data_IF_588589555540
#
_entry.id   IF_588589555540
#
_cell.length_a   1.000
_cell.length_b   1.000
_cell.length_c   1.000
_cell.angle_alpha   90.00
_cell.angle_beta   90.00
_cell.angle_gamma   90.00
#
_symmetry.space_group_name_H-M   'P 1'
#
loop_
_entity.id
_entity.type
_entity.pdbx_description
1 polymer ?
#
# COMPACT_ATOMS: atom_id res chain seq x y z
N UNK A 1 48.18 34.53 -67.84
CA UNK A 1 46.64 33.39 -68.16
C UNK A 1 46.57 31.97 -67.91
N UNK A 2 46.30 31.71 -66.50
CA UNK A 2 46.08 30.58 -66.00
C UNK A 2 45.41 30.77 -64.60
N UNK A 3 44.51 30.30 -64.48
CA UNK A 3 43.74 28.73 -63.96
C UNK A 3 43.04 28.92 -62.90
N UNK A 4 41.71 29.37 -62.84
CA UNK A 4 40.71 29.39 -62.02
C UNK A 4 40.38 28.09 -61.21
N UNK A 5 41.21 27.32 -60.47
CA UNK A 5 40.66 25.94 -60.03
C UNK A 5 39.48 26.54 -58.60
N UNK A 6 38.32 25.35 -58.88
CA UNK A 6 37.29 25.92 -58.27
C UNK A 6 37.80 24.85 -57.02
N UNK A 7 37.72 25.07 -55.85
CA UNK A 7 37.92 24.22 -55.11
C UNK A 7 36.55 23.79 -54.50
N UNK A 8 36.40 22.24 -54.68
CA UNK A 8 34.94 21.34 -54.31
C UNK A 8 35.11 21.42 -52.49
N UNK A 9 33.79 22.14 -52.02
CA UNK A 9 33.92 22.08 -50.59
C UNK A 9 33.09 20.31 -50.82
N UNK A 10 33.92 19.57 -50.61
CA UNK A 10 33.27 17.87 -49.93
C UNK A 10 32.40 18.03 -48.62
N UNK A 11 31.07 18.59 -48.74
CA UNK A 11 29.77 18.58 -47.76
C UNK A 11 30.06 17.16 -47.16
N UNK A 12 30.39 16.80 -45.73
CA UNK A 12 30.18 15.62 -45.28
C UNK A 12 29.43 15.16 -45.17
N UNK A 13 28.08 14.49 -45.96
CA UNK A 13 26.89 13.81 -46.15
C UNK A 13 26.83 12.70 -44.90
N UNK A 14 25.41 13.71 -44.34
CA UNK A 14 25.59 12.79 -42.89
C UNK A 14 24.76 11.66 -43.49
N UNK A 15 25.07 10.51 -43.36
CA UNK A 15 24.91 9.23 -43.43
C UNK A 15 23.71 8.68 -42.17
N UNK A 16 22.26 8.50 -42.73
CA UNK A 16 21.31 7.88 -41.44
C UNK A 16 21.20 6.09 -41.64
N UNK A 17 21.33 5.31 -40.67
CA UNK A 17 20.80 4.36 -40.56
C UNK A 17 19.38 3.90 -40.36
N UNK A 18 18.43 2.92 -40.97
CA UNK A 18 17.95 1.80 -40.77
C UNK A 18 17.77 1.40 -39.17
N UNK A 19 16.67 1.73 -38.53
CA UNK A 19 16.63 1.04 -36.92
C UNK A 19 16.80 -0.41 -37.08
N UNK A 20 15.90 -0.72 -38.21
CA UNK A 20 15.21 -2.44 -38.17
C UNK A 20 16.18 -3.29 -39.09
N UNK A 21 16.87 -2.97 -40.19
CA UNK A 21 18.09 -3.24 -40.79
C UNK A 21 19.15 -2.98 -40.72
N UNK A 22 19.11 -2.21 -40.32
CA UNK A 22 20.95 -1.20 -40.30
C UNK A 22 21.47 -0.91 -41.74
N UNK A 23 20.46 -1.06 -42.63
CA UNK A 23 21.10 -0.30 -44.13
C UNK A 23 21.25 1.30 -44.36
N UNK A 24 21.73 1.89 -44.70
CA UNK A 24 22.18 3.42 -45.65
C UNK A 24 21.21 4.14 -46.44
N UNK A 25 20.31 5.07 -45.23
CA UNK A 25 19.35 5.68 -45.77
C UNK A 25 19.44 7.23 -46.19
N UNK A 26 18.93 7.95 -47.30
CA UNK A 26 19.20 9.05 -47.97
C UNK A 26 18.64 10.07 -46.68
N UNK A 27 18.94 11.20 -46.16
CA UNK A 27 18.39 11.99 -45.24
C UNK A 27 17.08 12.30 -45.48
N UNK A 28 16.65 12.01 -46.96
CA UNK A 28 15.16 13.31 -47.35
C UNK A 28 14.74 11.51 -47.68
N UNK A 29 14.77 10.83 -47.41
CA UNK A 29 13.89 9.90 -48.41
C UNK A 29 12.83 9.09 -46.77
N UNK A 30 11.65 8.93 -47.30
CA UNK A 30 10.07 8.92 -46.17
C UNK A 30 9.66 7.36 -45.59
N UNK A 31 10.85 6.91 -46.70
CA UNK A 31 10.77 5.20 -46.07
C UNK A 31 12.43 4.52 -46.09
N UNK A 32 12.49 3.48 -45.69
CA UNK A 32 13.41 2.35 -45.78
C UNK A 32 13.02 1.64 -47.23
N UNK A 33 14.51 1.55 -48.29
CA UNK A 33 14.09 0.56 -49.57
C UNK A 33 14.22 -0.09 -49.38
N UNK A 34 14.81 -0.97 -48.34
CA UNK A 34 15.01 -2.61 -48.16
C UNK A 34 13.78 -3.13 -47.25
N UNK A 35 13.06 -2.56 -46.29
CA UNK A 35 12.48 -3.05 -45.48
C UNK A 35 11.09 -2.44 -45.49
N UNK A 36 10.79 -1.41 -46.14
CA UNK A 36 9.44 -1.05 -46.51
C UNK A 36 8.99 0.29 -45.35
N UNK A 37 9.82 0.45 -44.25
CA UNK A 37 9.85 0.75 -42.57
C UNK A 37 9.32 2.55 -43.26
N UNK A 38 8.35 2.83 -42.22
CA UNK A 38 8.29 4.18 -42.28
C UNK A 38 8.50 5.08 -40.78
N UNK A 39 9.26 4.60 -39.72
CA UNK A 39 9.28 5.20 -38.73
C UNK A 39 11.07 4.77 -38.49
N UNK A 40 11.64 6.10 -37.96
CA UNK A 40 12.58 6.07 -36.97
C UNK A 40 13.59 6.33 -37.62
N UNK A 41 14.26 7.08 -38.16
CA UNK A 41 15.66 7.52 -38.67
C UNK A 41 16.46 8.02 -37.67
N UNK A 42 17.78 7.49 -37.63
CA UNK A 42 18.58 8.29 -36.27
C UNK A 42 20.12 8.64 -36.62
N UNK A 43 20.96 9.62 -36.54
CA UNK A 43 22.08 9.99 -37.46
C UNK A 43 22.89 9.14 -36.57
N UNK A 44 24.36 8.54 -37.86
CA UNK A 44 24.80 7.91 -37.36
C UNK A 44 26.10 7.97 -36.79
N UNK A 45 26.63 8.35 -35.48
CA UNK A 45 27.68 9.34 -34.74
C UNK A 45 27.46 10.41 -34.46
N UNK A 46 27.24 10.74 -32.68
CA UNK A 46 27.66 11.80 -32.32
C UNK A 46 29.00 11.89 -31.63
N UNK A 47 30.32 12.17 -31.81
CA UNK A 47 30.90 11.83 -31.20
C UNK A 47 31.49 13.35 -30.45
N UNK A 48 31.61 13.24 -29.20
CA UNK A 48 31.92 14.27 -28.23
C UNK A 48 33.56 15.00 -28.29
N UNK A 49 33.57 16.01 -29.04
CA UNK A 49 35.17 16.91 -29.43
C UNK A 49 35.12 17.05 -28.27
N UNK A 50 36.43 16.82 -27.33
CA UNK A 50 36.92 17.30 -25.93
C UNK A 50 36.81 18.74 -26.25
N UNK A 51 36.85 19.72 -25.08
CA UNK A 51 37.09 20.58 -24.21
C UNK A 51 36.23 20.93 -22.88
N UNK A 52 36.85 20.82 -22.56
CA UNK A 52 35.80 21.58 -20.94
C UNK A 52 35.79 22.71 -20.82
N UNK A 53 34.74 22.89 -20.05
CA UNK A 53 34.30 24.34 -19.69
C UNK A 53 33.69 25.87 -20.20
N UNK A 54 32.33 25.20 -20.75
CA UNK A 54 31.79 26.70 -20.73
C UNK A 54 30.10 26.54 -20.91
N UNK A 55 29.34 25.61 -19.88
CA UNK A 55 28.74 25.95 -19.74
C UNK A 55 27.16 26.31 -18.69
N UNK A 56 28.76 26.19 -17.44
CA UNK A 56 28.13 26.89 -16.41
C UNK A 56 28.28 27.96 -15.93
N UNK A 57 29.53 28.70 -17.19
CA UNK A 57 29.51 30.56 -17.05
C UNK A 57 28.35 31.25 -17.86
N UNK A 58 27.82 30.47 -18.35
CA UNK A 58 26.48 31.19 -19.39
C UNK A 58 25.11 31.09 -18.54
N UNK A 59 24.94 30.18 -17.74
CA UNK A 59 23.60 30.56 -16.79
C UNK A 59 23.78 31.36 -15.91
N UNK A 60 24.73 31.51 -14.83
CA UNK A 60 24.65 32.40 -13.93
C UNK A 60 24.06 31.94 -12.42
N UNK A 61 23.72 30.69 -12.48
CA UNK A 61 22.71 29.94 -11.81
C UNK A 61 23.91 29.66 -10.42
N UNK A 62 23.23 29.95 -9.32
CA UNK A 62 23.75 30.11 -8.24
C UNK A 62 24.17 28.80 -7.92
N UNK A 63 25.00 27.96 -7.17
CA UNK A 63 25.68 26.41 -6.70
C UNK A 63 23.97 25.74 -6.19
N UNK A 64 23.30 26.43 -5.35
CA UNK A 64 21.95 25.46 -5.27
C UNK A 64 20.89 25.41 -6.31
N UNK A 65 20.90 25.95 -7.18
CA UNK A 65 19.69 26.12 -8.43
C UNK A 65 20.53 24.81 -9.08
N UNK A 66 21.94 25.19 -9.69
CA UNK A 66 22.74 23.44 -10.38
C UNK A 66 22.15 22.22 -9.64
N UNK A 67 21.89 21.83 -7.99
CA UNK A 67 21.93 21.19 -7.14
C UNK A 67 20.26 20.63 -8.31
N UNK A 68 19.40 21.25 -7.87
CA UNK A 68 18.05 21.25 -7.80
C UNK A 68 17.91 20.88 -9.38
N UNK A 69 18.34 21.66 -10.40
CA UNK A 69 18.13 21.35 -11.66
C UNK A 69 18.88 19.85 -12.21
N UNK A 70 19.70 19.51 -11.11
CA UNK A 70 20.52 18.23 -11.46
C UNK A 70 18.96 17.22 -10.85
N UNK A 71 18.66 17.23 -9.76
CA UNK A 71 17.86 16.62 -9.35
C UNK A 71 16.49 16.49 -10.05
N UNK A 72 15.70 17.32 -10.28
CA UNK A 72 15.01 17.27 -11.49
C UNK A 72 15.07 16.75 -12.40
N UNK A 73 16.36 16.52 -13.56
CA UNK A 73 16.46 16.15 -14.08
C UNK A 73 16.59 14.47 -14.44
N UNK A 74 17.38 14.03 -12.99
CA UNK A 74 17.54 12.90 -12.32
C UNK A 74 16.14 12.15 -12.24
N UNK A 75 15.07 12.83 -11.54
CA UNK A 75 13.78 12.43 -11.53
C UNK A 75 13.04 12.10 -12.66
N UNK A 76 13.44 13.23 -13.61
CA UNK A 76 12.58 13.05 -14.68
C UNK A 76 13.18 11.66 -16.06
N UNK A 77 14.20 11.66 -15.58
CA UNK A 77 14.88 10.40 -16.52
C UNK A 77 15.03 9.01 -15.41
N UNK A 78 14.45 9.11 -14.45
CA UNK A 78 14.28 7.90 -13.64
C UNK A 78 12.79 7.44 -13.98
N UNK A 79 11.52 8.74 -14.19
CA UNK A 79 10.53 8.71 -14.72
C UNK A 79 10.07 8.38 -15.90
N UNK A 80 10.84 8.93 -16.59
CA UNK A 80 10.91 8.39 -18.29
C UNK A 80 11.44 6.72 -18.48
N UNK A 81 12.17 6.26 -17.59
CA UNK A 81 12.96 4.70 -17.43
C UNK A 81 11.49 4.11 -16.80
N UNK A 82 10.55 4.74 -16.21
CA UNK A 82 9.94 4.04 -15.52
C UNK A 82 8.79 4.00 -16.05
N UNK A 83 8.39 4.61 -17.06
CA UNK A 83 7.33 4.64 -17.95
C UNK A 83 7.76 3.77 -19.25
N UNK A 84 8.78 4.05 -19.46
CA UNK A 84 9.72 2.74 -21.21
C UNK A 84 9.27 1.38 -20.44
N UNK A 85 9.53 0.94 -18.83
CA UNK A 85 8.77 -0.46 -18.27
C UNK A 85 7.52 -0.23 -18.29
N UNK A 86 6.58 0.43 -18.27
CA UNK A 86 5.26 0.52 -18.04
C UNK A 86 5.14 -0.08 -19.56
N UNK A 87 5.02 1.10 -20.59
CA UNK A 87 4.62 0.13 -22.08
C UNK A 87 5.35 -0.91 -22.22
N UNK A 88 6.40 -1.77 -21.74
CA UNK A 88 6.31 -3.04 -21.79
C UNK A 88 5.37 -3.90 -21.15
N UNK A 89 4.86 -3.53 -20.13
CA UNK A 89 3.86 -4.01 -19.78
C UNK A 89 2.42 -4.02 -20.57
N UNK A 90 1.79 -2.59 -21.13
CA UNK A 90 0.70 -2.86 -22.06
C UNK A 90 0.55 -3.67 -22.99
N UNK A 91 1.52 -3.92 -23.43
CA UNK A 91 1.98 -4.69 -24.80
C UNK A 91 1.87 -6.36 -24.25
N UNK A 92 1.84 -6.72 -23.00
CA UNK A 92 1.37 -7.88 -22.58
C UNK A 92 -0.29 -7.52 -22.48
N UNK A 93 -0.79 -6.65 -22.16
CA UNK A 93 -2.71 -6.49 -21.74
C UNK A 93 -3.50 -6.11 -23.36
N UNK A 94 -3.01 -5.89 -24.31
CA UNK A 94 -3.45 -6.56 -25.46
C UNK A 94 -3.97 -7.53 -26.36
N UNK A 95 -3.62 -8.34 -25.82
CA UNK A 95 -4.34 -9.68 -26.38
C UNK A 95 -4.21 -11.02 -27.73
N UNK A 96 -2.95 -9.91 -28.15
CA UNK A 96 -1.83 -11.01 -29.03
C UNK A 96 -0.90 -11.89 -28.06
N UNK A 97 -1.58 -13.13 -28.27
CA UNK A 97 -1.05 -14.10 -27.57
C UNK A 97 0.68 -14.07 -28.43
N UNK A 98 1.20 -13.94 -27.09
CA UNK A 98 2.78 -14.53 -27.59
C UNK A 98 2.75 -16.41 -27.09
N UNK A 99 3.25 -16.93 -28.22
CA UNK A 99 2.97 -18.34 -28.30
C UNK A 99 3.93 -18.85 -27.48
N UNK A 100 4.07 -18.69 -26.55
CA UNK A 100 5.16 -19.45 -25.91
C UNK A 100 4.83 -19.79 -24.35
N UNK A 101 3.43 -18.89 -23.48
CA UNK A 101 3.24 -19.42 -22.08
C UNK A 101 2.37 -20.90 -22.07
N UNK A 102 2.43 -21.67 -22.73
CA UNK A 102 1.68 -22.39 -22.24
C UNK A 102 2.69 -24.02 -22.52
N UNK A 103 4.17 -24.31 -22.33
CA UNK A 103 4.86 -24.66 -22.16
C UNK A 103 4.80 -25.38 -20.50
N UNK A 104 4.77 -24.23 -19.66
CA UNK A 104 4.91 -24.72 -18.39
C UNK A 104 3.84 -25.39 -17.56
N UNK A 105 2.86 -24.67 -17.89
CA UNK A 105 0.80 -25.70 -17.48
C UNK A 105 1.07 -27.08 -18.17
N UNK A 106 1.33 -27.10 -19.59
CA UNK A 106 1.55 -28.59 -20.08
C UNK A 106 2.70 -29.54 -19.93
N UNK A 107 4.08 -28.87 -19.69
CA UNK A 107 4.76 -29.84 -19.06
C UNK A 107 4.73 -30.15 -17.15
N UNK A 108 3.70 -29.23 -17.03
CA UNK A 108 3.35 -29.82 -15.36
C UNK A 108 1.99 -30.95 -15.60
N UNK A 109 1.35 -30.34 -16.35
CA UNK A 109 0.85 -31.43 -16.59
C UNK A 109 0.91 -33.17 -17.13
N UNK A 110 2.01 -32.78 -17.85
CA UNK A 110 2.47 -34.18 -18.78
C UNK A 110 3.50 -34.94 -17.38
N UNK A 111 3.55 -34.12 -16.62
CA UNK A 111 4.60 -34.61 -15.37
C UNK A 111 3.74 -35.25 -14.15
N UNK A 112 2.88 -34.70 -14.04
CA UNK A 112 1.54 -35.32 -13.57
C UNK A 112 0.85 -36.37 -13.53
N UNK A 113 0.97 -36.59 -15.26
CA UNK A 113 0.46 -37.79 -16.14
C UNK A 113 1.46 -39.01 -16.26
N UNK A 114 3.21 -38.65 -15.48
CA UNK A 114 3.65 -40.03 -15.51
C UNK A 114 4.39 -39.91 -14.42
N UNK A 115 3.13 -39.83 -13.03
CA UNK A 115 3.22 -40.70 -11.64
C UNK A 115 2.90 -42.42 -11.88
N UNK A 116 3.44 -43.20 -11.08
CA UNK A 116 2.91 -44.52 -11.40
C UNK A 116 1.65 -44.54 -10.72
N UNK A 117 0.27 -44.85 -11.19
CA UNK A 117 -1.05 -44.96 -10.49
C UNK A 117 -0.57 -46.18 -9.82
N UNK A 118 -0.71 -46.61 -8.91
CA UNK A 118 -0.94 -47.95 -7.86
C UNK A 118 -2.76 -47.80 -8.22
N UNK A 119 -2.89 -48.87 -8.75
CA UNK A 119 -4.15 -49.43 -9.36
C UNK A 119 -5.34 -49.22 -8.42
N UNK A 120 -6.37 -49.06 -9.01
CA UNK A 120 -7.79 -49.68 -8.59
C UNK A 120 -9.04 -48.62 -9.88
N UNK A 121 -9.55 -49.55 -10.37
CA UNK A 121 -10.35 -48.98 -11.14
C UNK A 121 -11.74 -49.11 -10.95
N UNK A 122 -12.48 -47.77 -10.87
CA UNK A 122 -13.76 -47.79 -11.30
C UNK A 122 -13.99 -46.35 -12.46
N UNK A 123 -14.62 -46.81 -13.16
CA UNK A 123 -15.95 -45.90 -13.61
C UNK A 123 -16.23 -44.29 -14.57
N UNK A 124 -16.15 -44.17 -15.57
CA UNK A 124 -16.10 -43.17 -16.16
C UNK A 124 -17.72 -42.22 -15.64
N UNK A 125 -17.36 -40.94 -15.07
CA UNK A 125 -18.12 -40.09 -15.27
C UNK A 125 -17.58 -38.72 -15.07
N UNK A 126 -17.89 -37.95 -15.70
CA UNK A 126 -17.27 -36.44 -16.13
C UNK A 126 -17.36 -35.63 -14.83
N UNK A 127 -16.89 -36.08 -13.66
CA UNK A 127 -16.48 -35.11 -12.44
C UNK A 127 -15.10 -34.26 -12.70
N UNK A 128 -15.50 -32.83 -12.33
CA UNK A 128 -13.91 -32.69 -12.65
C UNK A 128 -12.62 -33.15 -12.11
N UNK A 129 -11.85 -33.33 -13.03
CA UNK A 129 -10.90 -33.50 -12.42
C UNK A 129 -9.91 -32.64 -11.43
N UNK A 130 -10.04 -32.58 -10.14
CA UNK A 130 -10.08 -31.83 -8.61
C UNK A 130 -8.44 -33.09 -8.59
N UNK A 131 -7.53 -32.40 -9.58
CA UNK A 131 -6.17 -32.67 -8.86
C UNK A 131 -5.84 -33.11 -7.91
N UNK A 132 -5.74 -34.25 -7.23
CA UNK A 132 -5.41 -34.67 -6.18
C UNK A 132 -4.71 -33.91 -5.29
N UNK A 133 -4.72 -33.16 -3.86
CA UNK A 133 -4.24 -32.12 -3.28
C UNK A 133 -2.38 -33.16 -3.06
N UNK A 134 -2.61 -33.83 -2.37
CA UNK A 134 -1.80 -34.53 -2.28
C UNK A 134 -0.43 -35.30 -2.98
N UNK A 135 -1.21 -35.42 -4.34
CA UNK A 135 -0.49 -35.24 -5.50
C UNK A 135 0.25 -34.12 -6.19
N UNK A 136 -0.26 -33.11 -5.88
CA UNK A 136 0.50 -31.47 -6.04
C UNK A 136 1.23 -31.23 -4.86
N UNK A 137 1.33 -31.78 -4.07
CA UNK A 137 3.00 -31.76 -2.44
C UNK A 137 2.98 -32.29 -3.37
N UNK A 138 3.29 -33.82 -3.88
CA UNK A 138 4.41 -34.47 -3.66
C UNK A 138 5.12 -34.07 -4.60
N UNK A 139 5.08 -33.59 -6.01
CA UNK A 139 5.54 -33.02 -7.35
C UNK A 139 6.27 -31.80 -6.21
N UNK A 140 5.79 -31.17 -6.00
CA UNK A 140 6.43 -30.22 -5.15
C UNK A 140 7.86 -30.56 -4.35
N UNK A 141 7.61 -31.12 -3.56
CA UNK A 141 8.79 -31.90 -3.01
C UNK A 141 9.58 -32.09 -3.72
N UNK A 142 8.91 -33.11 -4.76
CA UNK A 142 9.79 -33.65 -5.91
C UNK A 142 11.01 -32.61 -6.40
N UNK A 143 9.97 -31.93 -6.96
CA UNK A 143 11.14 -30.62 -7.28
C UNK A 143 11.81 -29.99 -6.48
N UNK A 144 11.97 -29.59 -4.92
CA UNK A 144 12.49 -29.48 -4.26
C UNK A 144 13.41 -30.22 -3.89
N UNK A 145 13.19 -31.50 -3.82
CA UNK A 145 14.53 -32.23 -3.37
C UNK A 145 15.55 -32.27 -4.87
N UNK A 146 15.45 -31.87 -6.25
CA UNK A 146 15.85 -31.84 -7.31
C UNK A 146 16.55 -30.23 -7.29
N UNK A 147 16.00 -29.40 -6.37
CA UNK A 147 16.73 -28.12 -6.56
C UNK A 147 16.02 -27.17 -6.99
N UNK A 148 15.15 -27.75 -7.83
CA UNK A 148 14.50 -27.36 -8.63
C UNK A 148 13.36 -26.15 -8.25
N UNK A 149 14.01 -25.17 -8.12
CA UNK A 149 13.25 -23.59 -7.23
C UNK A 149 11.69 -23.28 -7.86
N UNK A 150 12.13 -23.03 -9.01
CA UNK A 150 11.15 -22.11 -9.79
C UNK A 150 9.90 -23.52 -9.93
N UNK A 151 10.23 -24.33 -10.37
CA UNK A 151 9.57 -25.58 -10.74
C UNK A 151 8.32 -26.02 -9.28
N UNK A 152 8.66 -26.06 -8.28
CA UNK A 152 8.90 -26.47 -7.04
C UNK A 152 7.88 -25.12 -6.01
N UNK A 153 8.29 -23.48 -6.96
CA UNK A 153 7.11 -22.75 -6.51
C UNK A 153 5.97 -22.13 -7.61
N UNK A 154 5.98 -22.96 -8.44
CA UNK A 154 4.68 -23.05 -9.68
C UNK A 154 3.90 -24.52 -9.42
N UNK A 155 4.48 -25.59 -8.63
CA UNK A 155 3.64 -26.60 -8.16
C UNK A 155 3.30 -26.10 -6.77
N UNK A 156 4.20 -25.60 -5.98
CA UNK A 156 3.45 -25.10 -4.44
C UNK A 156 2.04 -23.92 -4.97
N UNK A 157 2.32 -22.93 -5.74
CA UNK A 157 1.03 -22.20 -6.53
C UNK A 157 -0.21 -22.94 -6.65
N UNK A 158 -0.05 -23.83 -7.24
CA UNK A 158 -1.16 -24.66 -7.62
C UNK A 158 -1.63 -25.26 -6.48
N UNK A 159 -0.89 -25.79 -4.97
CA UNK A 159 -1.34 -26.22 -3.91
C UNK A 159 -2.24 -25.65 -3.42
N UNK A 160 -1.60 -24.44 -3.45
CA UNK A 160 -2.25 -22.92 -2.85
C UNK A 160 -3.40 -22.66 -3.14
N UNK A 161 -3.53 -22.71 -4.45
CA UNK A 161 -5.05 -22.85 -4.82
C UNK A 161 -6.36 -23.53 -4.11
N UNK A 162 -5.42 -24.80 -4.19
CA UNK A 162 -6.97 -25.53 -3.43
C UNK A 162 -7.65 -25.14 -2.29
N UNK A 163 -8.75 -25.80 -2.53
CA UNK A 163 -9.62 -25.70 -1.12
C UNK A 163 -9.22 -25.94 0.12
N UNK A 164 -8.58 -27.02 0.01
CA UNK A 164 -8.12 -28.31 1.26
C UNK A 164 -6.37 -27.39 1.81
N UNK A 165 -6.14 -26.32 0.81
CA UNK A 165 -4.43 -26.31 1.31
C UNK A 165 -4.78 -25.93 3.08
N UNK A 166 -3.12 -25.75 3.40
CA UNK A 166 -3.21 -25.84 4.81
C UNK A 166 -1.90 -25.35 5.29
N UNK A 167 -1.78 -24.34 5.98
CA UNK A 167 -1.02 -23.53 6.14
C UNK A 167 0.84 -24.15 5.77
N UNK A 168 1.00 -25.44 6.22
CA UNK A 168 2.35 -25.75 5.68
C UNK A 168 2.97 -25.82 4.25
N UNK A 169 1.59 -25.62 3.10
CA UNK A 169 1.49 -25.66 2.02
C UNK A 169 2.07 -23.89 1.50
N UNK A 170 1.50 -23.02 2.43
CA UNK A 170 1.91 -21.58 2.02
C UNK A 170 3.19 -21.34 2.95
N UNK A 171 4.02 -21.65 3.82
CA UNK A 171 5.00 -21.60 4.33
C UNK A 171 6.31 -22.51 3.22
N UNK A 172 5.93 -23.43 3.14
CA UNK A 172 6.72 -24.65 1.89
C UNK A 172 6.61 -23.49 0.56
N UNK A 173 5.78 -23.00 0.09
CA UNK A 173 5.73 -22.09 -0.88
C UNK A 173 6.48 -21.03 -1.04
N UNK A 174 6.44 -19.75 0.02
CA UNK A 174 6.98 -18.90 0.47
C UNK A 174 8.72 -19.35 0.59
N UNK A 175 9.30 -20.26 1.48
CA UNK A 175 10.45 -21.31 1.05
C UNK A 175 10.82 -21.08 0.16
N UNK A 176 10.36 -21.67 -1.07
CA UNK A 176 10.16 -22.02 -2.75
C UNK A 176 10.77 -20.32 -3.35
N UNK A 177 10.10 -19.73 -2.88
CA UNK A 177 10.13 -18.02 -3.19
C UNK A 177 11.14 -17.47 -2.64
N UNK A 178 11.59 -17.81 -1.53
CA UNK A 178 12.89 -17.32 -1.17
C UNK A 178 14.27 -17.74 -1.63
N UNK A 179 14.15 -19.21 -1.81
CA UNK A 179 15.22 -20.06 -2.54
C UNK A 179 15.53 -19.65 -4.31
N UNK A 180 14.43 -18.98 -4.84
CA UNK A 180 14.65 -18.15 -6.31
C UNK A 180 14.98 -16.95 -6.24
N UNK A 181 15.01 -16.35 -4.50
CA UNK A 181 15.34 -14.98 -4.51
C UNK A 181 14.29 -13.76 -4.16
N UNK A 182 12.92 -14.56 -4.30
CA UNK A 182 11.20 -13.66 -4.80
C UNK A 182 10.70 -13.65 -3.82
N UNK A 183 11.86 -12.62 -2.53
CA UNK A 183 11.50 -12.09 -1.26
C UNK A 183 10.02 -11.35 -0.92
N UNK A 184 9.64 -10.57 -2.35
CA UNK A 184 8.36 -9.89 -2.26
C UNK A 184 7.25 -11.12 -2.08
N UNK A 185 7.05 -11.88 -3.14
CA UNK A 185 6.36 -12.97 -3.46
C UNK A 185 6.31 -13.54 -1.96
N UNK A 186 7.21 -14.03 -1.34
CA UNK A 186 7.16 -15.21 -0.03
C UNK A 186 6.72 -14.15 0.90
N UNK A 187 6.56 -12.58 1.23
CA UNK A 187 6.34 -12.03 2.08
C UNK A 187 4.70 -11.51 1.78
N UNK A 188 4.32 -12.15 0.38
CA UNK A 188 2.92 -11.86 0.08
C UNK A 188 2.15 -13.16 0.92
N UNK A 189 2.83 -13.94 0.62
CA UNK A 189 2.40 -15.30 1.15
C UNK A 189 1.99 -15.80 2.47
N UNK A 190 3.22 -15.06 2.99
CA UNK A 190 3.26 -15.49 4.29
C UNK A 190 2.40 -14.35 5.25
N UNK A 191 2.07 -13.41 4.74
CA UNK A 191 1.12 -12.22 4.82
C UNK A 191 -0.49 -13.53 4.39
N UNK A 192 -0.65 -13.57 3.67
CA UNK A 192 -1.88 -14.45 3.31
C UNK A 192 -2.24 -15.91 4.27
N UNK A 193 -1.19 -16.13 4.25
CA UNK A 193 -1.03 -17.51 5.44
C UNK A 193 -1.50 -16.62 6.87
N UNK A 194 -1.00 -15.92 7.12
CA UNK A 194 -1.36 -15.17 8.93
C UNK A 194 -2.56 -14.51 8.89
N UNK A 195 -3.54 -14.07 7.56
CA UNK A 195 -4.92 -13.76 7.57
C UNK A 195 -5.66 -14.97 7.65
N UNK A 196 -5.52 -15.91 6.65
CA UNK A 196 -6.07 -17.97 6.58
C UNK A 196 -5.87 -18.17 7.87
N UNK A 197 -5.22 -18.30 8.83
CA UNK A 197 -4.36 -19.02 9.91
C UNK A 197 -4.10 -17.94 10.87
N UNK A 198 -4.98 -17.36 11.58
CA UNK A 198 -4.83 -16.55 12.52
C UNK A 198 -3.85 -17.15 13.65
N UNK A 199 -4.42 -18.31 13.87
CA UNK A 199 -4.51 -19.12 15.11
C UNK A 199 -3.08 -20.01 14.88
N UNK A 200 -2.45 -19.97 13.77
CA UNK A 200 -0.85 -20.78 13.91
C UNK A 200 -0.21 -19.53 14.06
N UNK A 201 0.87 -19.68 15.27
CA UNK A 201 1.77 -18.92 15.11
C UNK A 201 3.28 -19.09 13.81
N UNK A 202 3.43 -20.33 13.27
CA UNK A 202 4.74 -20.27 12.94
C UNK A 202 4.55 -19.44 11.00
N UNK A 203 3.16 -19.02 10.95
CA UNK A 203 3.07 -17.58 10.15
C UNK A 203 3.83 -16.66 10.20
N UNK A 204 3.51 -16.21 11.46
CA UNK A 204 3.97 -14.74 11.84
C UNK A 204 5.60 -14.85 12.23
N UNK A 205 5.57 -16.35 13.10
CA UNK A 205 7.47 -16.55 13.34
C UNK A 205 8.19 -16.54 11.50
N UNK A 206 7.38 -17.28 10.70
CA UNK A 206 8.15 -16.87 9.08
C UNK A 206 7.95 -15.85 8.49
N UNK A 207 7.28 -15.42 8.72
CA UNK A 207 7.14 -13.60 8.16
C UNK A 207 8.03 -12.59 9.24
N UNK A 208 8.07 -12.96 10.54
CA UNK A 208 9.36 -11.80 10.99
C UNK A 208 10.51 -12.49 10.91
N UNK A 209 10.70 -13.74 10.49
CA UNK A 209 12.26 -14.07 10.08
C UNK A 209 12.71 -13.98 9.23
N UNK A 210 11.74 -13.65 7.63
CA UNK A 210 12.01 -13.35 6.61
C UNK A 210 12.16 -11.91 6.30
N UNK A 211 11.63 -10.97 7.75
CA UNK A 211 11.71 -10.03 7.57
C UNK A 211 13.05 -9.46 8.68
N UNK A 212 13.42 -9.84 9.67
CA UNK A 212 15.05 -9.95 10.44
C UNK A 212 15.84 -10.19 8.96
N UNK A 213 15.83 -10.87 8.42
CA UNK A 213 16.65 -11.89 7.25
C UNK A 213 16.89 -10.32 6.37
N UNK A 214 16.33 -9.60 5.87
CA UNK A 214 16.02 -8.07 5.20
C UNK A 214 16.83 -7.38 5.71
N UNK A 215 17.11 -7.56 7.46
CA UNK A 215 17.32 -6.15 7.83
C UNK A 215 15.77 -5.65 8.21
N UNK A 216 14.79 -5.65 8.24
CA UNK A 216 13.82 -5.19 8.88
C UNK A 216 13.25 -5.41 10.16
N UNK A 217 14.20 -5.20 11.34
CA UNK A 217 13.62 -5.43 12.62
C UNK A 217 12.51 -4.92 12.96
N UNK A 218 12.42 -3.85 12.60
CA UNK A 218 10.93 -3.07 13.73
C UNK A 218 9.62 -3.53 12.76
N UNK A 219 9.73 -4.13 11.28
CA UNK A 219 8.62 -4.91 10.70
C UNK A 219 8.59 -5.78 11.57
N UNK A 220 9.47 -7.04 11.84
CA UNK A 220 9.50 -8.59 12.24
C UNK A 220 9.09 -8.38 13.80
N UNK A 221 9.74 -7.15 14.57
CA UNK A 221 8.30 -6.64 15.62
C UNK A 221 7.29 -7.21 15.65
N UNK A 222 6.69 -5.87 14.73
CA UNK A 222 5.25 -5.81 14.47
C UNK A 222 4.84 -7.49 14.38
N UNK A 223 5.09 -7.74 13.50
CA UNK A 223 5.10 -9.38 12.70
C UNK A 223 4.59 -10.18 14.07
N UNK A 224 5.64 -10.45 15.16
CA UNK A 224 5.58 -10.30 16.46
C UNK A 224 4.59 -10.73 17.21
N UNK A 225 4.83 -9.03 17.60
CA UNK A 225 3.79 -8.77 18.50
C UNK A 225 2.20 -8.78 17.89
N UNK A 226 1.65 -8.91 16.59
CA UNK A 226 0.53 -9.63 16.26
C UNK A 226 0.39 -11.04 16.39
N UNK A 227 1.35 -11.66 16.22
CA UNK A 227 1.59 -12.95 16.38
C UNK A 227 0.94 -13.43 17.95
N UNK A 228 1.47 -12.83 18.57
CA UNK A 228 1.35 -12.83 20.36
C UNK A 228 0.04 -12.51 20.53
N UNK A 229 -0.72 -11.01 19.94
CA UNK A 229 -1.99 -10.73 20.34
C UNK A 229 -3.03 -12.28 20.05
N UNK A 230 -2.77 -12.91 19.38
CA UNK A 230 -3.72 -13.94 18.75
C UNK A 230 -3.27 -15.23 19.96
N UNK A 231 -1.90 -15.54 20.35
CA UNK A 231 -0.99 -16.53 21.16
C UNK A 231 -0.09 -15.86 22.33
N UNK A 232 -0.55 -15.47 23.12
CA UNK A 232 0.12 -14.32 24.24
C UNK A 232 1.41 -15.25 25.13
N UNK A 233 0.94 -16.35 25.15
CA UNK A 233 1.93 -17.27 25.64
C UNK A 233 3.18 -18.31 24.64
N UNK A 234 3.00 -17.89 23.49
CA UNK A 234 3.68 -18.52 22.54
C UNK A 234 5.00 -18.61 22.83
N UNK A 235 6.18 -19.75 23.26
CA UNK A 235 7.85 -19.56 23.96
C UNK A 235 8.13 -18.70 22.97
N UNK A 236 8.26 -19.66 21.48
CA UNK A 236 9.01 -18.90 20.17
C UNK A 236 8.42 -17.65 19.79
N UNK A 237 7.44 -16.95 19.71
CA UNK A 237 6.87 -15.20 19.40
C UNK A 237 7.56 -14.70 20.74
N UNK A 238 7.68 -14.68 21.67
CA UNK A 238 7.99 -14.66 22.71
C UNK A 238 10.00 -14.19 22.88
N UNK A 239 10.16 -15.23 22.56
CA UNK A 239 11.95 -15.39 21.77
C UNK A 239 12.33 -14.95 20.90
N UNK A 240 11.24 -14.69 20.33
CA UNK A 240 11.86 -13.73 18.44
C UNK A 240 11.66 -11.94 18.66
N UNK A 241 10.40 -11.92 19.85
CA UNK A 241 10.40 -10.83 19.99
C UNK A 241 11.88 -10.09 21.00
N UNK A 242 11.66 -10.67 22.25
CA UNK A 242 13.18 -10.21 22.91
C UNK A 242 14.26 -10.11 21.88
N UNK A 243 14.53 -11.69 21.05
CA UNK A 243 16.09 -10.56 19.94
C UNK A 243 15.73 -9.89 19.36
N UNK A 244 14.33 -9.37 18.80
CA UNK A 244 13.93 -7.49 17.57
C UNK A 244 14.12 -6.89 19.02
N UNK A 245 13.96 -6.93 19.76
CA UNK A 245 13.69 -5.82 21.01
C UNK A 245 15.58 -5.23 21.16
N UNK A 246 16.27 -6.49 21.61
CA UNK A 246 17.49 -6.31 21.92
C UNK A 246 18.61 -6.18 20.60
N UNK A 247 17.90 -6.21 19.26
CA UNK A 247 18.48 -5.44 18.40
C UNK A 247 18.21 -4.05 17.98
N UNK A 248 16.73 -3.38 18.60
CA UNK A 248 16.54 -2.55 18.32
C UNK A 248 17.17 -1.67 19.31
N UNK A 249 16.89 -2.14 20.79
CA UNK A 249 17.82 -0.80 21.78
C UNK A 249 19.28 -0.52 21.52
N UNK A 250 18.82 1.23 21.17
CA UNK A 250 20.01 2.03 21.17
C UNK A 250 21.27 1.37 21.85
N UNK A 251 22.56 0.95 21.56
CA UNK A 251 23.68 0.64 22.39
C UNK A 251 23.60 1.97 23.76
N UNK A 252 23.30 1.96 24.91
CA UNK A 252 22.79 3.02 25.71
C UNK A 252 24.24 3.43 26.01
N UNK A 253 24.55 4.77 26.20
CA UNK A 253 25.92 5.45 26.68
C UNK A 253 26.22 5.14 27.73
N UNK A 254 26.94 4.51 28.19
CA UNK A 254 27.44 4.28 29.63
C UNK A 254 27.62 5.47 30.86
N UNK A 255 26.23 5.90 30.70
CA UNK A 255 25.83 7.45 31.96
C UNK A 255 25.08 6.32 32.99
N UNK A 256 25.07 4.88 33.30
CA UNK A 256 24.14 4.45 33.78
C UNK A 256 25.68 3.87 35.07
N UNK A 257 26.81 4.56 34.63
CA UNK A 257 27.79 4.71 35.77
C UNK A 257 27.98 5.99 36.76
N UNK A 258 27.39 6.77 35.61
CA UNK A 258 27.50 8.63 36.97
C UNK A 258 26.15 8.75 37.87
N UNK A 259 25.71 7.46 38.70
CA UNK A 259 24.84 7.58 40.01
C UNK A 259 25.45 7.65 41.33
N UNK A 260 26.54 8.09 41.23
CA UNK A 260 27.92 7.97 42.31
C UNK A 260 28.37 9.89 42.71
N UNK A 261 27.74 10.61 42.70
CA UNK A 261 28.45 11.89 43.32
C UNK A 261 28.43 13.30 42.38
N UNK A 262 27.02 14.14 42.61
CA UNK A 262 27.37 15.27 42.93
C UNK A 262 25.78 15.95 43.74
N UNK A 263 26.36 16.15 44.66
CA UNK A 263 25.26 16.91 45.41
C UNK A 263 24.25 18.06 44.63
N UNK A 264 23.28 18.16 44.66
CA UNK A 264 22.36 19.65 44.16
C UNK A 264 22.06 20.72 44.75
N UNK A 265 23.73 20.92 45.64
CA UNK A 265 23.68 22.26 46.20
C UNK A 265 24.39 23.36 46.03
N UNK A 266 25.11 22.92 45.01
CA UNK A 266 26.27 24.21 44.48
C UNK A 266 25.55 24.79 42.56
N UNK A 267 24.32 24.78 42.60
CA UNK A 267 23.69 25.24 41.41
C UNK A 267 23.12 26.39 41.18
N UNK A 268 22.96 27.02 42.73
CA UNK A 268 22.58 28.64 43.45
C UNK A 268 23.08 29.57 43.07
N UNK A 269 24.33 29.73 41.96
CA UNK A 269 25.08 30.84 42.16
C UNK A 269 25.27 31.54 40.54
N UNK A 270 24.21 30.57 39.76
CA UNK A 270 24.57 30.74 38.10
C UNK A 270 23.71 31.52 37.87
N UNK A 271 22.61 31.52 38.93
CA UNK A 271 21.43 32.57 38.35
C UNK A 271 21.25 33.63 38.93
N UNK A 272 21.46 35.15 38.87
CA UNK A 272 21.02 36.21 39.24
C UNK A 272 19.59 36.76 39.61
N UNK A 273 19.27 36.70 40.46
CA UNK A 273 18.23 37.43 40.88
C UNK A 273 17.21 38.35 40.13
N UNK A 274 16.22 38.26 39.03
CA UNK A 274 15.60 39.65 38.64
C UNK A 274 14.93 40.34 40.09
N UNK A 275 15.06 41.38 40.01
CA UNK A 275 13.95 42.34 40.71
C UNK A 275 12.72 42.32 40.72
N UNK A 276 12.04 42.42 41.97
CA UNK A 276 10.38 42.56 42.29
C UNK A 276 10.61 43.95 42.08
N UNK A 277 9.40 44.26 41.49
CA UNK A 277 8.40 45.45 41.88
C UNK A 277 7.66 45.48 42.91
N UNK A 278 7.38 46.72 43.33
CA UNK A 278 7.02 46.64 45.07
C UNK A 278 5.31 46.46 45.34
N UNK A 279 4.83 46.08 45.87
CA UNK A 279 3.71 46.96 46.84
C UNK A 279 2.58 47.69 45.87
N UNK A 280 1.52 46.82 46.23
CA UNK A 280 -0.11 47.45 46.82
C UNK A 280 -1.11 47.25 47.24
N UNK A 281 -1.68 47.63 48.51
CA UNK A 281 -2.55 47.44 49.33
C UNK A 281 -3.98 46.82 49.04
N UNK A 282 -4.42 46.23 49.96
CA UNK A 282 -5.45 46.14 50.85
C UNK A 282 -6.69 46.26 50.54
N UNK A 283 -7.96 45.78 49.99
CA UNK A 283 -8.98 45.46 51.21
C UNK A 283 -10.21 44.78 50.96
N UNK A 284 -11.18 43.68 51.38
CA UNK A 284 -11.86 42.79 51.46
C UNK A 284 -13.46 43.77 50.99
N UNK A 285 -14.25 42.66 50.42
CA UNK A 285 -16.02 43.21 50.70
C UNK A 285 -16.59 42.06 50.23
N UNK A 286 -17.79 41.55 51.35
CA UNK A 286 -18.63 40.39 51.52
C UNK A 286 -19.74 40.66 50.63
N UNK A 287 -20.21 39.76 50.10
CA UNK A 287 -21.91 39.54 50.06
C UNK A 287 -22.49 38.15 49.19
N UNK A 288 -23.05 37.30 50.04
CA UNK A 288 -24.42 37.17 50.17
C UNK A 288 -25.40 37.18 49.17
N UNK A 289 -26.52 36.48 48.78
CA UNK A 289 -27.57 36.36 48.75
C UNK A 289 -27.46 34.40 47.60
N UNK A 290 -28.20 33.84 48.25
CA UNK A 290 -29.30 33.08 48.51
C UNK A 290 -30.38 32.81 47.10
N UNK A 291 -30.83 32.20 47.15
CA UNK A 291 -32.29 31.04 47.40
C UNK A 291 -33.28 31.17 46.20
N UNK A 292 -34.18 30.04 46.00
CA UNK A 292 -34.79 29.94 45.21
C UNK A 292 -34.86 29.55 43.79
N UNK A 293 -35.46 27.98 43.89
CA UNK A 293 -36.83 27.27 43.76
C UNK A 293 -37.79 27.69 42.55
N UNK A 294 -38.09 26.75 42.07
CA UNK A 294 -39.29 26.05 41.55
C UNK A 294 -40.01 26.28 40.24
N UNK A 295 -40.12 25.31 39.34
CA UNK A 295 -41.42 24.42 39.28
C UNK A 295 -42.17 24.80 37.98
N UNK A 296 -42.83 23.42 37.50
CA UNK A 296 -43.88 23.78 36.42
C UNK A 296 -43.60 23.53 34.89
N UNK A 297 -43.90 22.17 34.40
CA UNK A 297 -45.39 21.04 33.87
C UNK A 297 -45.45 21.60 32.64
N UNK A 298 -45.69 20.56 31.58
CA UNK A 298 -46.78 20.02 30.96
C UNK A 298 -47.15 20.94 29.70
N UNK A 299 -46.80 20.44 28.24
CA UNK A 299 -47.96 20.44 27.45
C UNK A 299 -47.79 19.15 26.72
N UNK A 300 -48.66 18.50 26.37
CA UNK A 300 -48.75 17.61 25.38
C UNK A 300 -49.84 18.28 24.34
N UNK A 301 -50.06 17.94 23.00
CA UNK A 301 -50.24 16.66 22.80
C UNK A 301 -50.24 16.55 20.73
N UNK A 302 -50.51 16.27 19.66
CA UNK A 302 -51.22 15.76 18.69
C UNK A 302 -50.48 15.09 17.45
N UNK A 303 -49.87 14.24 16.91
CA UNK A 303 -50.58 13.42 15.78
C UNK A 303 -50.71 14.19 14.70
N UNK A 304 -49.91 13.41 13.48
CA UNK A 304 -50.23 13.31 12.14
C UNK A 304 -49.28 12.23 11.22
N UNK A 305 -50.37 11.12 10.76
CA UNK A 305 -49.75 9.50 10.20
C UNK A 305 -49.02 10.29 8.98
N UNK A 306 -48.43 8.90 8.78
CA UNK A 306 -48.00 8.89 7.50
C UNK A 306 -46.76 8.65 6.86
N UNK A 307 -46.23 7.77 5.64
CA UNK A 307 -45.82 6.44 6.00
C UNK A 307 -43.94 6.10 6.02
N UNK A 308 -43.43 5.29 6.20
CA UNK A 308 -42.04 4.57 6.23
C UNK A 308 -41.93 3.70 5.16
N UNK A 309 -40.79 3.57 4.63
CA UNK A 309 -40.55 2.22 4.07
C UNK A 309 -39.55 1.19 4.65
N UNK A 310 -39.48 0.24 5.30
CA UNK A 310 -39.08 -0.90 5.71
C UNK A 310 -37.49 -0.65 6.08
N UNK A 311 -37.30 -0.36 7.21
CA UNK A 311 -36.02 -0.72 8.10
C UNK A 311 -35.61 -2.10 8.29
N UNK A 312 -34.43 -2.93 8.28
CA UNK A 312 -34.20 -4.17 9.00
C UNK A 312 -33.51 -3.57 9.92
N UNK A 313 -33.90 -3.47 11.36
CA UNK A 313 -33.46 -3.50 12.07
C UNK A 313 -32.48 -4.90 13.21
N UNK A 314 -31.53 -5.06 13.03
CA UNK A 314 -30.78 -6.35 13.72
C UNK A 314 -30.43 -5.80 14.68
N UNK A 315 -31.79 -6.53 16.14
CA UNK A 315 -31.18 -6.29 17.44
C UNK A 315 -30.05 -7.42 17.91
N UNK A 316 -29.69 -7.41 18.44
CA UNK A 316 -28.68 -7.69 19.84
C UNK A 316 -28.25 -7.43 21.06
N UNK A 317 -28.68 -8.14 21.53
CA UNK A 317 -28.24 -7.73 23.34
C UNK A 317 -26.98 -7.88 23.36
N UNK A 318 -26.35 -6.68 24.51
CA UNK A 318 -26.69 -6.08 25.08
C UNK A 318 -25.86 -6.88 26.58
N UNK A 319 -24.42 -6.53 27.23
CA UNK A 319 -24.30 -6.41 27.97
C UNK A 319 -23.26 -5.26 28.22
N UNK A 320 -23.54 -4.91 29.12
CA UNK A 320 -23.30 -3.39 29.86
C UNK A 320 -21.90 -3.76 30.50
N UNK A 321 -20.75 -3.81 30.67
CA UNK A 321 -19.87 -3.66 31.66
C UNK A 321 -19.86 -1.93 31.78
N UNK A 322 -20.14 -1.19 33.15
CA UNK A 322 -19.80 -0.20 33.37
C UNK A 322 -18.27 -0.23 33.83
N UNK A 323 -17.04 0.14 32.89
CA UNK A 323 -16.02 1.00 33.47
C UNK A 323 -15.89 2.38 33.46
N UNK A 324 -15.57 2.76 34.91
CA UNK A 324 -15.34 3.97 35.39
C UNK A 324 -14.45 4.83 34.50
N UNK A 325 -14.35 5.80 33.73
CA UNK A 325 -13.62 6.81 33.15
C UNK A 325 -13.10 7.58 34.10
N UNK A 326 -12.00 7.35 34.58
CA UNK A 326 -11.27 8.81 35.30
C UNK A 326 -11.20 9.95 34.02
N UNK A 327 -11.43 11.02 34.67
CA UNK A 327 -11.57 12.23 34.03
C UNK A 327 -10.59 12.68 34.17
N UNK A 328 -9.10 12.28 32.96
CA UNK A 328 -7.88 12.96 32.61
C UNK A 328 -8.24 14.21 32.75
N UNK A 329 -7.51 15.58 32.64
CA UNK A 329 -7.72 16.60 32.96
C UNK A 329 -6.83 16.95 31.72
N UNK A 330 -7.82 18.42 31.02
CA UNK A 330 -7.55 18.26 29.65
C UNK A 330 -6.28 19.24 28.98
N UNK A 331 -5.70 18.39 28.21
CA UNK A 331 -4.35 19.15 27.22
C UNK A 331 -5.72 19.90 26.39
N UNK A 332 -5.54 21.24 26.06
CA UNK A 332 -6.56 22.26 25.29
C UNK A 332 -5.71 21.93 23.95
N UNK A 333 -6.44 20.49 23.32
CA UNK A 333 -6.06 20.16 21.89
C UNK A 333 -5.86 21.42 20.79
N UNK A 334 -4.83 21.99 20.03
CA UNK A 334 -4.57 22.93 19.48
C UNK A 334 -6.23 22.69 18.09
N UNK A 335 -6.71 24.02 17.62
CA UNK A 335 -7.95 23.82 16.75
C UNK A 335 -7.26 23.23 15.33
N UNK A 336 -7.93 22.07 14.88
CA UNK A 336 -7.82 21.39 13.46
C UNK A 336 -8.15 22.14 12.88
N UNK A 337 -7.16 22.68 11.57
CA UNK A 337 -7.72 23.71 10.29
C UNK A 337 -8.13 22.79 9.17
N UNK A 338 -8.19 21.32 9.75
CA UNK A 338 -8.46 20.70 8.12
C UNK A 338 -10.06 20.16 8.05
N UNK A 339 -10.18 19.47 7.44
CA UNK A 339 -12.21 18.75 6.81
C UNK A 339 -12.20 17.59 8.06
N UNK A 340 -13.10 17.66 8.47
CA UNK A 340 -13.70 16.86 9.50
C UNK A 340 -14.54 15.94 8.76
N UNK A 341 -14.52 14.49 8.99
CA UNK A 341 -15.01 13.45 8.48
C UNK A 341 -16.34 13.27 9.49
N UNK A 342 -17.85 13.44 9.21
CA UNK A 342 -18.90 13.14 10.07
C UNK A 342 -19.88 12.20 10.10
N UNK A 343 -19.31 11.55 9.29
CA UNK A 343 -20.40 10.48 8.61
C UNK A 343 -19.87 9.58 7.28
N UNK A 344 -20.55 8.27 7.74
CA UNK A 344 -20.48 7.28 6.52
C UNK A 344 -21.38 6.67 6.08
N UNK A 345 -21.98 6.48 4.42
CA UNK A 345 -23.07 6.12 4.34
C UNK A 345 -22.83 5.14 3.06
N UNK A 346 -23.24 3.92 3.13
CA UNK A 346 -23.44 3.09 2.41
C UNK A 346 -24.79 3.01 1.73
N UNK A 347 -24.95 2.29 0.82
CA UNK A 347 -26.18 2.24 0.13
C UNK A 347 -25.95 1.27 -1.26
N UNK A 348 -26.70 -0.18 -1.01
CA UNK A 348 -26.06 -1.09 -1.74
C UNK A 348 -27.03 -1.36 -2.66
N UNK A 349 -27.15 -1.89 -3.51
CA UNK A 349 -28.56 -2.30 -4.52
C UNK A 349 -28.08 -3.23 -5.47
N UNK A 350 -29.16 -3.35 -6.37
CA UNK A 350 -28.86 -5.12 -6.93
C UNK A 350 -27.57 -5.30 -8.08
N UNK A 351 -27.22 -3.58 -8.28
CA UNK A 351 -26.59 -3.64 -9.79
C UNK A 351 -25.89 -1.89 -9.27
N UNK A 352 -25.66 -1.77 -7.84
CA UNK A 352 -25.36 -0.53 -8.13
C UNK A 352 -24.88 -0.60 -6.45
N UNK A 353 -23.46 -0.16 -5.90
CA UNK A 353 -22.92 0.04 -4.17
C UNK A 353 -22.71 1.60 -4.47
N UNK A 354 -23.35 2.85 -3.42
CA UNK A 354 -23.28 3.85 -3.59
C UNK A 354 -22.53 4.05 -1.87
N UNK A 355 -21.26 4.40 -1.69
CA UNK A 355 -20.53 5.17 -0.67
C UNK A 355 -20.54 6.52 -0.53
N UNK A 356 -21.24 7.28 0.44
CA UNK A 356 -21.04 8.66 0.50
C UNK A 356 -19.96 8.75 1.98
N UNK A 357 -19.09 9.76 1.69
CA UNK A 357 -18.17 10.29 3.12
C UNK A 357 -18.70 11.47 3.27
N UNK A 358 -19.72 11.91 4.11
CA UNK A 358 -19.82 13.49 4.51
C UNK A 358 -19.13 13.82 5.50
N UNK A 359 -18.81 14.99 5.55
CA UNK A 359 -17.11 16.60 5.63
C UNK A 359 -18.41 17.71 6.05
N UNK A 360 -17.51 18.54 6.95
CA UNK A 360 -17.97 19.11 7.28
C UNK A 360 -17.33 20.34 6.67
N UNK A 361 -16.89 20.08 5.53
CA UNK A 361 -15.98 21.39 4.79
C UNK A 361 -15.33 20.76 3.31
N UNK A 362 -14.80 21.38 2.50
CA UNK A 362 -14.74 20.92 1.41
C UNK A 362 -13.48 20.14 1.57
N UNK A 363 -13.52 18.71 0.72
CA UNK A 363 -12.93 18.29 0.44
C UNK A 363 -11.95 17.83 -0.94
N UNK A 364 -10.39 17.87 -0.91
CA UNK A 364 -10.09 17.28 -1.68
C UNK A 364 -9.52 15.73 -2.02
N UNK A 365 -9.61 14.89 -2.92
CA UNK A 365 -9.86 13.98 -3.06
C UNK A 365 -8.65 13.33 -4.47
N UNK A 366 -7.86 11.83 -3.76
CA UNK A 366 -7.03 11.23 -4.99
C UNK A 366 -7.09 10.32 -4.88
N UNK A 367 -8.07 9.57 -5.85
CA UNK A 367 -7.89 8.38 -6.14
C UNK A 367 -6.88 7.41 -6.95
N UNK A 368 -6.62 6.16 -6.27
CA UNK A 368 -6.04 5.10 -7.14
C UNK A 368 -6.25 3.77 -7.06
N UNK A 369 -6.05 3.10 -8.16
CA UNK A 369 -6.37 1.68 -8.43
C UNK A 369 -5.50 0.73 -7.88
N UNK A 370 -5.85 -0.40 -7.54
CA UNK A 370 -4.76 -1.50 -7.46
C UNK A 370 -5.62 -2.60 -8.12
N UNK A 371 -4.92 -3.66 -9.05
CA UNK A 371 -5.41 -4.90 -9.45
C UNK A 371 -5.13 -5.86 -8.88
N UNK A 372 -4.49 -6.18 -7.78
CA UNK A 372 -4.13 -7.19 -6.77
C UNK A 372 -4.00 -7.20 -5.58
N UNK A 373 -4.88 -7.47 -4.62
CA UNK A 373 -6.01 -7.73 -4.86
C UNK A 373 -7.23 -6.28 -5.43
N UNK A 374 -8.10 -6.36 -6.43
CA UNK A 374 -8.86 -5.54 -7.22
C UNK A 374 -9.35 -4.23 -5.94
N UNK A 375 -8.69 -3.04 -5.77
CA UNK A 375 -9.14 -2.14 -4.98
C UNK A 375 -9.08 -0.70 -5.15
N UNK A 376 -10.31 0.10 -4.88
CA UNK A 376 -10.17 1.24 -4.63
C UNK A 376 -9.41 2.06 -3.50
N UNK A 377 -8.67 2.71 -4.19
CA UNK A 377 -8.18 3.42 -2.61
C UNK A 377 -8.35 4.94 -2.84
N UNK A 378 -9.37 6.01 -2.14
CA UNK A 378 -9.95 7.05 -1.90
C UNK A 378 -9.29 8.17 -0.71
N UNK A 379 -8.01 8.74 -0.92
CA UNK A 379 -7.46 9.20 -0.31
C UNK A 379 -7.98 10.94 0.07
N UNK A 380 -7.85 11.33 1.36
CA UNK A 380 -8.90 12.81 1.98
C UNK A 380 -7.40 13.17 2.52
N UNK A 381 -6.78 13.84 1.58
CA UNK A 381 -5.77 14.98 2.64
C UNK A 381 -6.10 16.13 3.68
N UNK A 382 -5.83 16.06 4.38
CA UNK A 382 -5.77 17.24 5.71
C UNK A 382 -7.78 16.68 6.13
N UNK A 383 -7.59 15.51 6.49
CA UNK A 383 -8.59 15.49 7.01
C UNK A 383 -8.79 14.37 7.80
N UNK A 384 -9.81 14.21 8.90
CA UNK A 384 -9.52 13.69 10.33
C UNK A 384 -10.81 13.25 10.72
N UNK A 385 -11.32 12.09 11.08
CA UNK A 385 -12.14 11.45 11.77
C UNK A 385 -12.64 12.40 12.85
N UNK A 386 -14.22 13.02 12.82
CA UNK A 386 -14.34 13.71 14.16
C UNK A 386 -14.42 12.71 15.36
N UNK A 387 -14.30 13.68 16.64
CA UNK A 387 -14.82 12.48 17.86
C UNK A 387 -16.27 12.40 17.88
N UNK A 388 -17.11 11.32 17.38
CA UNK A 388 -18.44 11.61 17.98
C UNK A 388 -19.45 11.05 16.30
N UNK A 389 -18.37 11.32 15.19
CA UNK A 389 -18.89 10.77 14.28
C UNK A 389 -19.06 9.68 14.12
N UNK A 390 -20.42 8.75 13.61
CA UNK A 390 -21.20 7.79 12.87
C UNK A 390 -20.39 6.87 12.08
N UNK A 391 -19.14 6.92 12.08
CA UNK A 391 -18.35 6.21 10.95
C UNK A 391 -17.77 4.72 11.26
N UNK A 392 -18.07 3.57 10.83
CA UNK A 392 -17.94 2.31 11.34
C UNK A 392 -16.50 2.10 10.20
N UNK A 393 -15.76 1.69 11.41
CA UNK A 393 -13.96 1.30 10.94
C UNK A 393 -14.31 0.71 9.62
N UNK A 394 -15.02 -0.38 9.24
CA UNK A 394 -15.03 -1.32 8.66
C UNK A 394 -17.01 -1.74 8.05
N UNK A 395 -17.42 -1.77 6.74
CA UNK A 395 -18.56 -2.41 6.68
C UNK A 395 -18.45 -3.42 5.76
N UNK A 396 -18.74 -4.50 6.00
CA UNK A 396 -18.83 -5.76 5.32
C UNK A 396 -20.31 -6.02 4.38
N UNK A 397 -20.23 -5.65 3.13
CA UNK A 397 -21.77 -5.72 2.19
C UNK A 397 -21.75 -6.90 1.57
N UNK A 398 -20.20 -8.05 1.28
CA UNK A 398 -20.69 -9.33 0.90
C UNK A 398 -21.53 -9.43 -0.73
N UNK A 399 -21.31 -7.98 -1.00
CA UNK A 399 -21.95 -8.65 -2.78
C UNK A 399 -21.24 -8.50 -3.65
N UNK A 400 -21.86 -9.13 -4.83
CA UNK A 400 -20.81 -9.56 -5.95
C UNK A 400 -19.95 -8.26 -6.21
N UNK A 401 -20.56 -6.56 -6.10
CA UNK A 401 -19.95 -5.58 -6.76
C UNK A 401 -18.72 -4.94 -5.57
N UNK A 402 -18.86 -5.32 -3.93
CA UNK A 402 -18.23 -5.05 -3.24
C UNK A 402 -17.97 -6.07 -2.00
N UNK A 403 -16.92 -6.89 -1.69
CA UNK A 403 -16.72 -7.27 -0.35
C UNK A 403 -17.04 -6.50 0.90
N UNK A 404 -15.82 -5.16 0.94
CA UNK A 404 -15.90 -4.73 1.88
C UNK A 404 -15.24 -3.14 2.02
N UNK A 405 -15.56 -2.18 2.37
CA UNK A 405 -15.81 -0.66 2.81
C UNK A 405 -14.71 -0.54 4.07
N UNK A 406 -13.73 -0.15 3.95
CA UNK A 406 -12.82 0.39 4.77
C UNK A 406 -12.47 1.68 5.07
N UNK A 407 -12.66 2.63 6.66
CA UNK A 407 -12.26 3.91 6.72
C UNK A 407 -11.37 4.02 7.73
N UNK A 408 -9.87 4.16 7.45
CA UNK A 408 -9.17 4.68 8.22
C UNK A 408 -8.46 6.01 8.53
N UNK A 409 -7.99 6.56 9.38
CA UNK A 409 -7.48 7.33 9.71
C UNK A 409 -5.59 7.03 9.98
N UNK A 410 -4.87 7.69 9.11
CA UNK A 410 -3.23 6.86 9.16
C UNK A 410 -2.75 7.94 10.42
N UNK A 411 -1.79 7.77 11.06
CA UNK A 411 -1.22 8.16 12.55
C UNK A 411 -0.97 9.97 12.19
N UNK A 412 -0.93 10.74 13.48
CA UNK A 412 -1.20 11.74 13.99
C UNK A 412 -0.85 13.24 13.18
N UNK A 413 0.19 12.73 12.31
CA UNK A 413 0.99 13.62 11.46
C UNK A 413 0.64 14.36 10.05
N UNK A 414 -0.06 13.17 9.72
CA UNK A 414 -0.81 13.33 8.32
C UNK A 414 -1.43 13.62 7.74
N UNK A 415 -2.84 13.73 8.90
CA UNK A 415 -4.08 14.54 8.98
C UNK A 415 -4.78 13.76 7.46
N UNK A 416 -4.56 12.27 7.00
CA UNK A 416 -5.14 11.60 6.17
C UNK A 416 -5.94 10.46 6.34
N UNK A 417 -7.55 10.75 5.67
CA UNK A 417 -8.47 9.70 5.80
C UNK A 417 -8.30 8.69 4.69
N UNK A 418 -8.23 7.14 4.40
CA UNK A 418 -8.23 6.72 3.46
C UNK A 418 -9.21 5.58 3.04
N UNK A 419 -10.37 6.06 2.05
CA UNK A 419 -10.99 4.76 2.42
C UNK A 419 -10.73 3.97 1.26
N UNK A 420 -10.94 2.59 1.65
CA UNK A 420 -10.33 1.42 0.69
C UNK A 420 -12.00 1.13 0.66
N UNK A 421 -11.81 0.84 -0.82
CA UNK A 421 -12.90 -0.64 -1.28
C UNK A 421 -12.38 -1.49 -2.29
N UNK A 422 -13.15 -2.74 -1.56
CA UNK A 422 -12.37 -4.18 -2.19
C UNK A 422 -13.78 -4.22 -2.84
N UNK A 423 -13.31 -3.81 -4.63
CA UNK A 423 -13.94 -4.00 -5.61
C UNK A 423 -14.31 -6.12 -6.42
N UNK A 424 -15.18 -5.94 -6.56
CA UNK A 424 -15.52 -7.51 -6.96
C UNK A 424 -14.88 -7.50 -8.09
N UNK A 425 -14.88 -8.60 -8.92
CA UNK A 425 -14.68 -8.60 -10.30
C UNK A 425 -15.83 -8.13 -11.49
N UNK A 426 -15.30 -7.68 -12.50
CA UNK A 426 -15.81 -6.70 -13.45
C UNK A 426 -16.74 -5.64 -12.89
N UNK A 427 -16.34 -4.61 -12.26
CA UNK A 427 -16.72 -3.19 -11.67
C UNK A 427 -16.35 -2.27 -12.67
N UNK A 428 -16.97 -0.96 -12.89
CA UNK A 428 -16.67 -0.01 -12.91
C UNK A 428 -17.11 1.19 -11.77
N UNK A 429 -16.27 1.85 -11.47
CA UNK A 429 -16.65 2.81 -10.26
C UNK A 429 -16.56 4.61 -11.27
N UNK A 430 -17.13 5.05 -10.72
CA UNK A 430 -16.62 6.87 -10.60
C UNK A 430 -16.73 7.28 -9.63
N UNK A 431 -15.68 8.10 -9.01
CA UNK A 431 -15.18 9.13 -8.04
C UNK A 431 -15.38 10.78 -8.17
N UNK A 432 -16.32 10.98 -7.64
CA UNK A 432 -16.34 12.45 -7.73
C UNK A 432 -16.83 13.20 -5.97
N UNK A 433 -16.63 14.66 -5.61
CA UNK A 433 -16.82 14.96 -4.58
C UNK A 433 -17.74 16.46 -5.28
N UNK A 434 -18.13 16.60 -3.97
CA UNK A 434 -19.56 17.79 -3.92
C UNK A 434 -18.64 18.68 -2.48
N UNK A 435 -19.43 19.66 -2.38
CA UNK A 435 -18.85 20.41 -1.04
C UNK A 435 -18.79 20.12 -0.10
N UNK A 436 -19.31 18.98 0.58
CA UNK A 436 -19.43 18.38 1.74
C UNK A 436 -19.34 16.98 1.55
N UNK A 437 -19.30 16.43 0.56
CA UNK A 437 -19.55 15.11 0.08
C UNK A 437 -18.67 14.19 -0.70
N UNK A 438 -18.10 12.90 -0.33
CA UNK A 438 -17.40 12.44 -1.39
C UNK A 438 -17.88 11.11 -2.02
N UNK A 439 -18.63 11.02 -3.30
CA UNK A 439 -19.18 10.11 -3.68
C UNK A 439 -18.49 9.02 -4.33
N UNK A 440 -18.29 8.18 -4.04
CA UNK A 440 -17.87 6.75 -4.84
C UNK A 440 -19.24 5.99 -4.87
N UNK A 441 -19.55 6.02 -6.54
CA UNK A 441 -20.35 4.59 -7.67
C UNK A 441 -19.70 3.39 -7.72
N UNK A 442 -20.17 2.50 -7.55
CA UNK A 442 -19.54 1.26 -8.43
C UNK A 442 -21.05 0.91 -8.75
N UNK A 443 -20.66 0.06 -10.00
CA UNK A 443 -21.44 -0.22 -11.00
C UNK A 443 -21.26 -1.72 -11.40
N UNK A 444 -21.82 -2.96 -11.43
CA UNK A 444 -22.17 -3.92 -12.37
C UNK A 444 -21.40 -3.76 -13.92
N UNK A 445 -20.16 -4.26 -14.40
CA UNK A 445 -20.50 -4.46 -16.74
C UNK A 445 -21.26 -5.38 -16.69
N UNK A 446 -22.27 -5.24 -16.80
CA UNK A 446 -23.28 -6.13 -17.58
C UNK A 446 -22.58 -6.51 -18.71
N UNK A 447 -22.12 -7.61 -19.24
CA UNK A 447 -21.60 -7.97 -20.36
C UNK A 447 -22.52 -8.61 -21.20
#
# INVERSE_FOLDING_TARGET
MTGRGEGENSSAGTTHQCLECGASVQPDASSCNECGNERLILPSRWTPNESESDFTSRLRLGHETGILIGLTLALFLSLTLLSGARHRTEALLSGEKPGNMQIASASIAASVQNLPSSGETVGESSEDILVDIESLRELARECESKESWREAADAWALVIEHPENKIEDFLNSAQSREKIGDNPSAIALLNRACVRYPEDHRGYLRLGALQERLGNTAAAMFQYQVGLSFLPDNPFLLESMKRCEKMLEPSSPPWDSMSDTASFDSLSDLFPRADQPESLEETPDESVIEESTDNREGLTTLIGDTPEPIRNNLVGNGQSTQVEEKKSEGEEEEPFTGTGVTDLRVVATRDSVTIEVVTDGPAELVSSHASDPPRLVVRLPNARILNGASVPSAVNLNTDLVERVNLFQTSTDSNVVLLVVYLGENTRHTVGSDVRTVRVTITGITG
#
